data_IF_964331296131
#
_entry.id   IF_964331296131
#
_cell.length_a   1.000
_cell.length_b   1.000
_cell.length_c   1.000
_cell.angle_alpha   90.00
_cell.angle_beta   90.00
_cell.angle_gamma   90.00
#
_symmetry.space_group_name_H-M   'P 1'
#
loop_
_entity.id
_entity.type
_entity.pdbx_description
1 polymer ?
2 non-polymer ?
3 non-polymer ?
4 non-polymer ?
5 water ?
#
# COMPACT_ATOMS: atom_id res chain seq x y z
N UNK A 39 9.67 1.85 23.07
CA UNK A 39 10.22 0.44 22.98
C UNK A 39 10.38 0.12 21.48
N UNK A 40 10.05 -1.10 21.03
CA UNK A 40 10.15 -1.49 19.59
C UNK A 40 8.91 -0.98 18.83
N UNK A 41 9.10 -0.17 17.79
CA UNK A 41 7.95 0.31 16.97
C UNK A 41 7.33 -0.89 16.24
N UNK A 42 6.01 -1.06 16.37
CA UNK A 42 5.22 -2.04 15.59
C UNK A 42 4.95 -1.45 14.21
N UNK A 43 5.14 -2.26 13.16
CA UNK A 43 4.93 -1.88 11.74
C UNK A 43 3.74 -2.68 11.17
N UNK A 44 2.71 -1.95 10.76
CA UNK A 44 1.43 -2.48 10.21
C UNK A 44 1.23 -1.87 8.82
N UNK A 45 1.12 -2.69 7.79
CA UNK A 45 0.77 -2.25 6.42
C UNK A 45 -0.75 -2.22 6.35
N UNK A 46 -1.31 -1.14 5.81
CA UNK A 46 -2.72 -1.01 5.34
C UNK A 46 -2.72 -1.28 3.83
N UNK A 47 -3.40 -2.37 3.42
CA UNK A 47 -3.49 -2.88 2.04
C UNK A 47 -4.93 -2.78 1.55
N UNK A 48 -5.07 -2.54 0.26
CA UNK A 48 -6.39 -2.43 -0.36
C UNK A 48 -6.31 -1.93 -1.77
N UNK A 49 -7.39 -2.18 -2.51
CA UNK A 49 -7.54 -1.75 -3.90
C UNK A 49 -7.53 -0.21 -3.95
N UNK A 50 -7.37 0.32 -5.16
CA UNK A 50 -7.51 1.77 -5.41
C UNK A 50 -8.86 2.24 -4.85
N UNK A 51 -8.83 3.33 -4.09
CA UNK A 51 -9.99 4.06 -3.53
C UNK A 51 -10.84 3.18 -2.59
N UNK A 52 -10.28 2.09 -2.05
CA UNK A 52 -10.90 1.30 -0.95
C UNK A 52 -11.09 2.18 0.31
N UNK A 53 -10.19 3.14 0.58
CA UNK A 53 -10.32 4.09 1.70
C UNK A 53 -9.13 4.09 2.65
N UNK A 54 -7.96 3.69 2.16
CA UNK A 54 -6.71 3.51 2.97
C UNK A 54 -6.25 4.84 3.51
N UNK A 55 -6.24 5.88 2.67
CA UNK A 55 -5.82 7.26 3.03
C UNK A 55 -6.79 7.83 4.06
N UNK A 56 -8.09 7.67 3.83
CA UNK A 56 -9.14 8.08 4.80
C UNK A 56 -8.90 7.38 6.14
N UNK A 57 -8.64 6.07 6.12
CA UNK A 57 -8.54 5.25 7.34
C UNK A 57 -7.28 5.64 8.10
N UNK A 58 -6.16 5.70 7.38
CA UNK A 58 -4.85 6.09 7.96
C UNK A 58 -4.95 7.45 8.67
N UNK A 59 -5.61 8.47 8.08
CA UNK A 59 -5.75 9.82 8.67
C UNK A 59 -6.79 9.85 9.80
N UNK A 60 -7.68 8.87 9.90
CA UNK A 60 -8.47 8.65 11.15
C UNK A 60 -7.51 8.15 12.23
N UNK A 61 -6.76 7.09 11.97
CA UNK A 61 -5.91 6.40 12.97
C UNK A 61 -4.92 7.41 13.56
N UNK A 62 -4.27 8.14 12.66
CA UNK A 62 -3.23 9.16 12.97
C UNK A 62 -3.67 9.91 14.23
N UNK A 63 -4.90 10.36 14.26
CA UNK A 63 -5.36 11.36 15.26
C UNK A 63 -5.71 10.71 16.61
N UNK A 64 -5.86 9.39 16.69
CA UNK A 64 -6.52 8.76 17.86
C UNK A 64 -5.51 8.54 18.96
N UNK A 65 -4.21 8.62 18.68
CA UNK A 65 -3.16 8.30 19.68
C UNK A 65 -1.85 9.00 19.30
N UNK A 66 -1.15 9.51 20.30
CA UNK A 66 0.23 10.07 20.17
C UNK A 66 1.21 8.92 19.93
N UNK A 67 0.81 7.68 20.21
CA UNK A 67 1.66 6.49 19.96
C UNK A 67 1.50 5.95 18.53
N UNK A 68 0.62 6.56 17.72
CA UNK A 68 0.24 6.06 16.38
C UNK A 68 0.74 7.04 15.32
N UNK A 69 1.65 6.59 14.47
CA UNK A 69 2.14 7.38 13.31
C UNK A 69 1.83 6.64 11.99
N UNK A 70 1.89 7.41 10.91
CA UNK A 70 1.40 7.09 9.54
C UNK A 70 2.48 7.47 8.51
N UNK A 71 2.75 6.60 7.55
CA UNK A 71 3.65 6.86 6.37
C UNK A 71 2.77 6.75 5.13
N UNK A 72 2.31 7.89 4.58
CA UNK A 72 1.52 7.87 3.36
C UNK A 72 2.34 7.28 2.20
N UNK A 73 1.65 6.72 1.20
CA UNK A 73 2.26 6.12 -0.01
C UNK A 73 2.81 7.26 -0.86
N UNK A 74 4.09 7.22 -1.24
CA UNK A 74 4.64 8.23 -2.14
C UNK A 74 3.81 8.45 -3.42
N UNK A 75 3.41 7.39 -4.12
CA UNK A 75 2.60 7.52 -5.36
C UNK A 75 1.34 8.35 -5.05
N UNK A 76 0.68 8.07 -3.93
CA UNK A 76 -0.53 8.81 -3.48
C UNK A 76 -0.18 10.31 -3.42
N UNK A 77 0.93 10.69 -2.78
CA UNK A 77 1.30 12.11 -2.60
C UNK A 77 1.61 12.76 -3.96
N UNK A 78 2.38 12.10 -4.83
CA UNK A 78 2.68 12.57 -6.21
C UNK A 78 1.36 12.90 -6.92
N UNK A 79 0.32 12.07 -6.73
CA UNK A 79 -1.06 12.24 -7.29
C UNK A 79 -1.81 13.39 -6.60
N UNK A 80 -1.16 14.17 -5.72
CA UNK A 80 -1.78 15.11 -4.74
C UNK A 80 -3.13 15.58 -5.29
N UNK A 92 10.44 17.75 -2.47
CA UNK A 92 9.89 18.37 -3.70
C UNK A 92 10.61 17.79 -4.94
N UNK A 93 11.91 17.50 -4.92
CA UNK A 93 12.58 16.90 -6.12
C UNK A 93 11.97 15.52 -6.39
N UNK A 94 11.71 14.73 -5.33
CA UNK A 94 10.98 13.44 -5.49
C UNK A 94 9.58 13.73 -6.06
N UNK A 95 8.94 14.77 -5.53
CA UNK A 95 7.57 15.21 -5.93
C UNK A 95 7.58 15.59 -7.40
N UNK A 96 8.64 16.25 -7.84
CA UNK A 96 8.80 16.72 -9.23
C UNK A 96 9.05 15.52 -10.13
N UNK A 97 9.92 14.60 -9.73
CA UNK A 97 10.20 13.37 -10.50
C UNK A 97 8.90 12.55 -10.61
N UNK A 98 8.19 12.42 -9.50
CA UNK A 98 6.98 11.57 -9.40
C UNK A 98 5.85 12.07 -10.28
N UNK A 99 5.53 13.37 -10.19
CA UNK A 99 4.58 14.04 -11.10
C UNK A 99 4.92 13.76 -12.55
N UNK A 100 6.18 13.97 -12.95
CA UNK A 100 6.61 13.70 -14.35
C UNK A 100 6.40 12.23 -14.67
N UNK A 101 6.77 11.30 -13.77
CA UNK A 101 6.65 9.86 -14.12
C UNK A 101 5.17 9.48 -14.26
N UNK A 102 4.29 10.01 -13.40
CA UNK A 102 2.84 9.71 -13.44
C UNK A 102 2.27 10.11 -14.79
N UNK A 103 2.58 11.33 -15.23
CA UNK A 103 2.07 11.90 -16.49
C UNK A 103 2.60 11.06 -17.65
N UNK A 104 3.88 10.71 -17.58
CA UNK A 104 4.56 9.93 -18.65
C UNK A 104 3.88 8.56 -18.75
N UNK A 105 3.59 7.96 -17.58
CA UNK A 105 2.91 6.63 -17.47
C UNK A 105 1.54 6.67 -18.14
N UNK A 106 0.75 7.75 -17.95
CA UNK A 106 -0.63 7.82 -18.50
C UNK A 106 -0.50 7.71 -20.01
N UNK A 107 0.50 8.37 -20.60
CA UNK A 107 0.76 8.37 -22.08
C UNK A 107 1.22 7.00 -22.53
N UNK A 108 2.17 6.38 -21.83
CA UNK A 108 2.91 5.22 -22.40
C UNK A 108 3.33 4.27 -21.28
N UNK A 109 2.38 3.48 -20.73
CA UNK A 109 2.71 2.60 -19.63
C UNK A 109 3.86 1.65 -19.96
N UNK A 110 3.96 1.18 -21.23
CA UNK A 110 4.92 0.11 -21.62
C UNK A 110 6.35 0.68 -21.73
N UNK A 111 6.50 2.00 -21.75
CA UNK A 111 7.83 2.67 -21.74
C UNK A 111 8.26 2.97 -20.30
N UNK A 112 7.34 3.36 -19.40
CA UNK A 112 7.68 3.93 -18.06
C UNK A 112 7.39 3.00 -16.88
N UNK A 113 6.76 1.83 -17.06
CA UNK A 113 6.35 0.98 -15.90
C UNK A 113 7.57 0.60 -15.05
N UNK A 114 8.67 0.18 -15.67
CA UNK A 114 9.90 -0.20 -14.92
C UNK A 114 10.43 1.00 -14.13
N UNK A 115 10.55 2.17 -14.76
CA UNK A 115 11.14 3.39 -14.13
C UNK A 115 10.25 3.78 -12.94
N UNK A 116 8.93 3.77 -13.18
CA UNK A 116 7.89 4.19 -12.23
C UNK A 116 7.93 3.28 -10.99
N UNK A 117 7.86 1.97 -11.23
CA UNK A 117 7.80 0.97 -10.13
C UNK A 117 9.08 1.03 -9.32
N UNK A 118 10.26 1.19 -9.93
CA UNK A 118 11.55 1.20 -9.18
C UNK A 118 11.53 2.44 -8.29
N UNK A 119 11.09 3.58 -8.80
CA UNK A 119 11.17 4.85 -8.07
C UNK A 119 10.11 4.88 -6.97
N UNK A 120 8.93 4.35 -7.26
CA UNK A 120 7.82 4.29 -6.30
C UNK A 120 8.27 3.45 -5.10
N UNK A 121 8.95 2.34 -5.36
CA UNK A 121 9.40 1.43 -4.27
C UNK A 121 10.59 2.03 -3.50
N UNK A 122 11.57 2.62 -4.17
CA UNK A 122 12.68 3.30 -3.45
C UNK A 122 12.12 4.44 -2.59
N UNK A 123 11.20 5.25 -3.12
CA UNK A 123 10.59 6.38 -2.39
C UNK A 123 9.84 5.82 -1.16
N UNK A 124 9.16 4.69 -1.28
CA UNK A 124 8.45 4.09 -0.13
C UNK A 124 9.50 3.67 0.89
N UNK A 125 10.56 2.99 0.46
CA UNK A 125 11.56 2.42 1.40
C UNK A 125 12.17 3.59 2.20
N UNK A 126 12.48 4.71 1.56
CA UNK A 126 13.19 5.79 2.29
C UNK A 126 12.21 6.48 3.23
N UNK A 127 10.96 6.74 2.81
CA UNK A 127 9.93 7.41 3.65
C UNK A 127 9.62 6.51 4.86
N UNK A 128 9.52 5.18 4.67
CA UNK A 128 9.31 4.21 5.79
C UNK A 128 10.54 4.23 6.73
N UNK A 129 11.76 4.14 6.19
CA UNK A 129 12.99 4.14 7.03
C UNK A 129 13.03 5.41 7.88
N UNK A 130 12.76 6.58 7.28
CA UNK A 130 12.84 7.91 7.92
C UNK A 130 11.82 8.02 9.07
N UNK A 131 10.62 7.43 8.91
CA UNK A 131 9.60 7.42 10.00
C UNK A 131 10.08 6.52 11.15
N UNK A 132 10.75 5.44 10.81
CA UNK A 132 11.25 4.44 11.78
C UNK A 132 12.35 5.04 12.64
N UNK A 133 13.08 6.03 12.12
CA UNK A 133 14.35 6.56 12.71
C UNK A 133 14.13 7.91 13.39
N UNK A 134 13.03 8.61 13.05
CA UNK A 134 12.80 10.00 13.46
C UNK A 134 11.65 10.17 14.44
N UNK A 135 10.69 9.24 14.50
CA UNK A 135 9.38 9.46 15.17
C UNK A 135 9.19 8.44 16.30
N UNK A 136 8.16 8.66 17.15
CA UNK A 136 7.61 7.70 18.15
C UNK A 136 8.70 7.18 19.11
N UNK A 137 9.74 7.96 19.41
CA UNK A 137 10.86 7.41 20.23
C UNK A 137 10.60 7.63 21.73
N UNK A 138 9.82 8.64 22.13
CA UNK A 138 9.42 8.85 23.55
C UNK A 138 8.08 8.16 23.83
N UNK A 139 7.54 7.38 22.89
CA UNK A 139 6.20 6.74 22.98
C UNK A 139 6.31 5.35 23.63
N UNK A 140 5.26 4.91 24.34
CA UNK A 140 5.28 3.66 25.14
C UNK A 140 4.81 2.45 24.34
N UNK A 141 3.76 2.58 23.52
CA UNK A 141 3.24 1.48 22.65
C UNK A 141 3.24 1.95 21.20
N UNK A 142 4.42 2.28 20.63
CA UNK A 142 4.49 2.94 19.33
C UNK A 142 4.01 2.03 18.18
N UNK A 143 3.17 2.59 17.30
CA UNK A 143 2.69 1.89 16.06
C UNK A 143 2.91 2.81 14.86
N UNK A 144 3.52 2.27 13.82
CA UNK A 144 3.62 2.91 12.49
C UNK A 144 2.68 2.18 11.53
N UNK A 145 1.70 2.91 10.99
CA UNK A 145 0.79 2.45 9.92
C UNK A 145 1.35 2.96 8.59
N UNK A 146 1.77 2.01 7.77
CA UNK A 146 2.26 2.19 6.38
C UNK A 146 1.06 2.12 5.44
N UNK A 147 0.84 3.18 4.65
CA UNK A 147 -0.07 3.08 3.47
C UNK A 147 0.64 2.20 2.42
N UNK A 148 0.18 0.95 2.33
CA UNK A 148 0.71 -0.12 1.46
C UNK A 148 2.14 -0.43 1.87
N UNK A 149 2.76 -1.37 1.16
CA UNK A 149 4.10 -1.90 1.49
C UNK A 149 4.90 -2.11 0.19
N UNK A 150 6.16 -2.42 0.40
CA UNK A 150 7.16 -3.00 -0.53
C UNK A 150 6.58 -4.26 -1.21
N UNK A 151 5.73 -5.03 -0.51
CA UNK A 151 5.15 -6.30 -1.04
C UNK A 151 3.99 -5.99 -1.97
N UNK A 152 3.17 -4.98 -1.69
CA UNK A 152 2.10 -4.57 -2.63
C UNK A 152 2.76 -4.01 -3.90
N UNK A 153 3.84 -3.24 -3.75
CA UNK A 153 4.57 -2.66 -4.91
C UNK A 153 4.87 -3.75 -5.95
N UNK A 154 5.37 -4.89 -5.48
CA UNK A 154 5.89 -5.97 -6.33
C UNK A 154 4.75 -6.92 -6.69
N UNK A 155 4.05 -7.47 -5.70
CA UNK A 155 3.11 -8.61 -5.90
C UNK A 155 1.75 -8.11 -6.38
N UNK A 156 1.49 -6.81 -6.25
CA UNK A 156 0.23 -6.28 -6.83
C UNK A 156 0.56 -5.49 -8.09
N UNK A 157 1.25 -4.36 -7.96
CA UNK A 157 1.30 -3.34 -9.04
C UNK A 157 2.29 -3.79 -10.14
N UNK A 158 3.53 -4.03 -9.76
CA UNK A 158 4.62 -4.33 -10.71
C UNK A 158 4.23 -5.64 -11.43
N UNK A 159 3.80 -6.64 -10.66
CA UNK A 159 3.30 -7.95 -11.17
C UNK A 159 2.20 -7.68 -12.20
N UNK A 160 1.24 -6.83 -11.85
CA UNK A 160 0.07 -6.53 -12.72
C UNK A 160 0.58 -5.90 -14.01
N UNK A 161 1.63 -5.08 -13.92
CA UNK A 161 2.13 -4.35 -15.11
C UNK A 161 2.85 -5.34 -16.04
N UNK A 162 3.65 -6.26 -15.48
CA UNK A 162 4.26 -7.39 -16.20
C UNK A 162 3.16 -8.19 -16.94
N UNK A 163 2.09 -8.51 -16.21
CA UNK A 163 0.97 -9.33 -16.73
C UNK A 163 0.20 -8.61 -17.83
N UNK A 164 0.22 -7.28 -17.87
CA UNK A 164 -0.38 -6.47 -18.97
C UNK A 164 0.63 -6.22 -20.10
N UNK A 165 1.84 -6.78 -20.02
CA UNK A 165 2.95 -6.55 -20.99
C UNK A 165 3.38 -5.07 -20.99
N UNK A 166 3.19 -4.33 -19.90
CA UNK A 166 3.74 -2.96 -19.74
C UNK A 166 5.21 -3.00 -19.29
N UNK A 167 5.65 -4.16 -18.81
CA UNK A 167 7.08 -4.52 -18.61
C UNK A 167 7.35 -5.79 -19.41
N UNK A 168 8.53 -5.92 -20.00
CA UNK A 168 8.91 -7.14 -20.75
C UNK A 168 9.56 -8.08 -19.72
N UNK A 169 9.82 -9.33 -20.06
CA UNK A 169 10.46 -10.27 -19.12
C UNK A 169 11.74 -9.70 -18.50
N UNK A 170 12.62 -9.09 -19.29
CA UNK A 170 13.92 -8.60 -18.77
C UNK A 170 13.67 -7.53 -17.70
N UNK A 171 12.74 -6.61 -17.95
CA UNK A 171 12.42 -5.52 -17.01
C UNK A 171 11.87 -6.11 -15.70
N UNK A 172 10.94 -7.07 -15.79
CA UNK A 172 10.30 -7.77 -14.63
C UNK A 172 11.37 -8.54 -13.84
N UNK A 173 12.24 -9.27 -14.52
CA UNK A 173 13.33 -10.04 -13.86
C UNK A 173 14.30 -9.09 -13.15
N UNK A 174 14.75 -8.04 -13.84
CA UNK A 174 15.62 -6.98 -13.24
C UNK A 174 14.88 -6.42 -12.02
N UNK A 175 13.60 -6.06 -12.17
CA UNK A 175 12.80 -5.45 -11.08
C UNK A 175 12.78 -6.40 -9.87
N UNK A 176 12.52 -7.68 -10.09
CA UNK A 176 12.47 -8.67 -8.97
C UNK A 176 13.84 -8.83 -8.30
N UNK A 177 14.91 -8.90 -9.08
CA UNK A 177 16.29 -8.99 -8.56
C UNK A 177 16.59 -7.79 -7.64
N UNK A 178 16.41 -6.59 -8.18
CA UNK A 178 16.56 -5.29 -7.47
C UNK A 178 15.72 -5.31 -6.20
N UNK A 179 14.43 -5.64 -6.29
CA UNK A 179 13.51 -5.71 -5.12
C UNK A 179 14.05 -6.70 -4.09
N UNK A 180 14.41 -7.93 -4.51
CA UNK A 180 14.86 -8.98 -3.56
C UNK A 180 16.03 -8.41 -2.76
N UNK A 181 16.96 -7.80 -3.47
CA UNK A 181 18.26 -7.38 -2.91
C UNK A 181 18.11 -6.07 -2.12
N UNK A 182 17.42 -5.07 -2.65
CA UNK A 182 17.17 -3.72 -2.07
C UNK A 182 16.55 -3.86 -0.68
N UNK A 183 15.77 -4.93 -0.47
CA UNK A 183 15.01 -5.24 0.78
C UNK A 183 15.79 -6.24 1.64
N UNK A 184 17.12 -6.29 1.51
CA UNK A 184 18.02 -6.96 2.51
C UNK A 184 18.99 -5.93 3.09
N UNK A 185 19.67 -5.18 2.21
CA UNK A 185 20.58 -4.03 2.54
C UNK A 185 19.83 -2.94 3.30
N UNK A 188 16.76 -6.07 6.23
CA UNK A 188 15.98 -4.80 6.41
C UNK A 188 15.10 -4.90 7.67
N UNK A 189 14.96 -3.77 8.38
CA UNK A 189 14.14 -3.57 9.59
C UNK A 189 12.75 -3.01 9.23
N UNK A 190 12.28 -3.21 8.00
CA UNK A 190 10.92 -2.75 7.59
C UNK A 190 9.97 -3.94 7.70
N UNK A 191 10.46 -5.11 8.09
CA UNK A 191 9.62 -6.33 8.24
C UNK A 191 8.34 -5.99 9.02
N UNK A 192 7.21 -6.54 8.57
CA UNK A 192 5.86 -6.16 9.05
C UNK A 192 5.50 -7.03 10.26
N UNK A 193 4.92 -6.42 11.29
CA UNK A 193 4.30 -7.14 12.45
C UNK A 193 2.90 -7.67 12.05
N UNK A 194 2.24 -7.01 11.10
CA UNK A 194 0.88 -7.40 10.71
C UNK A 194 0.38 -6.55 9.58
N UNK A 195 -0.68 -7.02 8.92
CA UNK A 195 -1.28 -6.37 7.73
C UNK A 195 -2.74 -6.20 8.04
N UNK A 196 -3.26 -5.00 7.79
CA UNK A 196 -4.72 -4.70 7.84
C UNK A 196 -5.16 -4.59 6.39
N UNK A 197 -6.01 -5.52 5.96
CA UNK A 197 -6.60 -5.54 4.60
C UNK A 197 -7.94 -4.77 4.63
N UNK A 198 -8.05 -3.65 3.92
CA UNK A 198 -9.34 -2.94 3.71
C UNK A 198 -9.98 -3.51 2.45
N UNK A 199 -10.97 -4.36 2.67
CA UNK A 199 -11.62 -5.17 1.61
C UNK A 199 -12.88 -4.41 1.20
N UNK A 200 -12.93 -4.08 -0.09
CA UNK A 200 -14.08 -3.43 -0.75
C UNK A 200 -14.30 -4.12 -2.10
N UNK A 201 -15.52 -4.09 -2.62
CA UNK A 201 -15.83 -4.60 -3.98
C UNK A 201 -15.16 -3.68 -5.00
N UNK A 202 -14.80 -4.18 -6.20
CA UNK A 202 -14.50 -3.31 -7.34
C UNK A 202 -15.51 -2.17 -7.56
N UNK A 203 -16.81 -2.47 -7.39
CA UNK A 203 -17.90 -1.47 -7.60
C UNK A 203 -17.76 -0.35 -6.56
N UNK A 204 -17.57 -0.70 -5.28
CA UNK A 204 -17.36 0.29 -4.20
C UNK A 204 -16.18 1.20 -4.59
N UNK A 205 -15.06 0.60 -4.98
CA UNK A 205 -13.80 1.32 -5.35
C UNK A 205 -14.07 2.22 -6.55
N UNK A 206 -14.82 1.70 -7.54
CA UNK A 206 -15.19 2.47 -8.76
C UNK A 206 -16.01 3.69 -8.35
N UNK A 207 -17.00 3.48 -7.45
CA UNK A 207 -17.82 4.60 -6.89
C UNK A 207 -16.89 5.60 -6.18
N UNK A 208 -15.97 5.10 -5.36
CA UNK A 208 -15.06 5.97 -4.56
C UNK A 208 -14.09 6.73 -5.48
N UNK A 209 -13.67 6.13 -6.60
CA UNK A 209 -12.84 6.88 -7.60
C UNK A 209 -13.66 8.07 -8.09
N UNK A 210 -14.95 7.86 -8.41
CA UNK A 210 -15.87 8.95 -8.83
C UNK A 210 -15.98 9.99 -7.70
N UNK A 211 -16.18 9.53 -6.45
CA UNK A 211 -16.24 10.45 -5.27
C UNK A 211 -14.94 11.27 -5.24
N UNK A 212 -13.76 10.63 -5.28
CA UNK A 212 -12.49 11.36 -5.05
C UNK A 212 -12.28 12.36 -6.20
N UNK A 213 -12.73 12.02 -7.41
CA UNK A 213 -12.93 12.94 -8.55
C UNK A 213 -11.63 13.47 -9.14
N UNK A 214 -10.60 12.61 -9.23
CA UNK A 214 -9.31 12.92 -9.92
C UNK A 214 -9.55 12.72 -11.41
N UNK A 215 -9.21 13.72 -12.22
CA UNK A 215 -9.46 13.68 -13.68
C UNK A 215 -8.96 12.36 -14.25
N UNK A 216 -7.67 12.08 -14.04
CA UNK A 216 -6.91 11.03 -14.75
C UNK A 216 -7.47 9.66 -14.37
N UNK A 217 -8.13 9.55 -13.22
CA UNK A 217 -8.61 8.26 -12.68
C UNK A 217 -10.01 7.95 -13.22
N UNK A 218 -10.75 8.96 -13.70
CA UNK A 218 -12.18 8.76 -14.10
C UNK A 218 -12.26 7.73 -15.23
N UNK A 219 -11.13 7.42 -15.90
CA UNK A 219 -11.06 6.45 -17.01
C UNK A 219 -10.88 5.01 -16.55
N UNK A 220 -10.49 4.78 -15.29
CA UNK A 220 -10.16 3.42 -14.80
C UNK A 220 -11.42 2.55 -14.91
N UNK A 221 -11.38 1.42 -15.64
CA UNK A 221 -12.56 0.56 -15.78
C UNK A 221 -12.69 -0.55 -14.72
N UNK A 222 -13.92 -0.99 -14.46
CA UNK A 222 -14.25 -2.02 -13.45
C UNK A 222 -13.33 -3.25 -13.62
N UNK A 223 -13.02 -3.62 -14.86
CA UNK A 223 -12.28 -4.84 -15.25
C UNK A 223 -10.88 -4.79 -14.60
N UNK A 224 -10.20 -3.65 -14.71
CA UNK A 224 -8.87 -3.37 -14.11
C UNK A 224 -8.92 -3.56 -12.58
N UNK A 225 -9.88 -2.89 -11.94
CA UNK A 225 -10.11 -2.97 -10.47
C UNK A 225 -10.43 -4.42 -10.09
N UNK A 226 -11.23 -5.11 -10.89
CA UNK A 226 -11.54 -6.54 -10.61
C UNK A 226 -10.24 -7.35 -10.65
N UNK A 227 -9.29 -7.02 -11.53
CA UNK A 227 -7.95 -7.68 -11.59
C UNK A 227 -7.17 -7.46 -10.28
N UNK A 228 -7.03 -6.20 -9.85
CA UNK A 228 -6.30 -5.83 -8.61
C UNK A 228 -7.01 -6.47 -7.42
N UNK A 229 -8.34 -6.38 -7.38
CA UNK A 229 -9.15 -7.02 -6.31
C UNK A 229 -8.72 -8.49 -6.16
N UNK A 230 -8.76 -9.23 -7.27
CA UNK A 230 -8.42 -10.67 -7.34
C UNK A 230 -7.03 -10.93 -6.76
N UNK A 231 -6.04 -10.14 -7.17
CA UNK A 231 -4.66 -10.21 -6.61
C UNK A 231 -4.68 -10.03 -5.08
N UNK A 232 -5.46 -9.08 -4.57
CA UNK A 232 -5.49 -8.83 -3.09
C UNK A 232 -6.16 -10.02 -2.39
N UNK A 233 -7.24 -10.56 -2.97
CA UNK A 233 -7.94 -11.75 -2.40
C UNK A 233 -6.94 -12.92 -2.33
N UNK A 234 -6.22 -13.19 -3.43
CA UNK A 234 -5.25 -14.32 -3.49
C UNK A 234 -4.17 -14.12 -2.43
N UNK A 235 -3.67 -12.90 -2.29
CA UNK A 235 -2.51 -12.60 -1.40
C UNK A 235 -2.96 -12.66 0.06
N UNK A 236 -4.00 -11.93 0.42
CA UNK A 236 -4.24 -11.59 1.86
C UNK A 236 -5.35 -12.44 2.50
N UNK A 237 -6.32 -12.96 1.73
CA UNK A 237 -7.46 -13.79 2.24
C UNK A 237 -7.17 -15.29 2.10
N UNK A 238 -7.14 -15.84 0.87
CA UNK A 238 -6.88 -17.28 0.61
C UNK A 238 -5.40 -17.61 0.88
N UNK A 239 -4.53 -16.59 0.91
CA UNK A 239 -3.07 -16.71 1.23
C UNK A 239 -2.42 -17.73 0.27
N UNK A 240 -2.89 -17.75 -0.98
CA UNK A 240 -2.46 -18.67 -2.07
C UNK A 240 -1.23 -18.12 -2.79
N UNK A 241 -0.81 -16.88 -2.53
CA UNK A 241 0.28 -16.18 -3.28
C UNK A 241 1.63 -16.45 -2.60
N UNK A 242 2.59 -17.07 -3.31
CA UNK A 242 3.98 -17.30 -2.84
C UNK A 242 4.85 -16.06 -3.13
N UNK A 243 5.88 -15.85 -2.32
CA UNK A 243 6.77 -14.66 -2.33
C UNK A 243 8.14 -15.07 -1.80
N UNK A 244 9.19 -14.30 -2.12
CA UNK A 244 10.57 -14.60 -1.66
C UNK A 244 10.76 -14.11 -0.21
N UNK A 245 9.67 -13.83 0.51
CA UNK A 245 9.72 -13.30 1.90
C UNK A 245 8.97 -14.29 2.82
N UNK A 246 9.71 -15.31 3.30
CA UNK A 246 9.20 -16.49 4.05
C UNK A 246 8.23 -16.03 5.16
N UNK A 247 8.68 -15.11 6.04
CA UNK A 247 7.94 -14.59 7.24
C UNK A 247 6.51 -14.13 6.88
N UNK A 248 6.26 -13.59 5.67
CA UNK A 248 4.91 -13.14 5.19
C UNK A 248 3.85 -14.25 5.28
N UNK A 249 4.24 -15.52 5.13
CA UNK A 249 3.28 -16.66 5.20
C UNK A 249 2.63 -16.69 6.59
N UNK A 250 3.36 -16.24 7.61
CA UNK A 250 2.99 -16.36 9.04
C UNK A 250 2.60 -14.99 9.59
N UNK A 251 2.65 -13.90 8.80
CA UNK A 251 2.31 -12.54 9.31
C UNK A 251 0.81 -12.48 9.57
N UNK A 252 0.41 -11.92 10.72
CA UNK A 252 -1.01 -11.76 11.00
C UNK A 252 -1.69 -10.73 10.09
N UNK A 253 -2.88 -11.08 9.62
CA UNK A 253 -3.74 -10.25 8.73
C UNK A 253 -5.06 -10.00 9.44
N UNK A 254 -5.44 -8.74 9.63
CA UNK A 254 -6.83 -8.33 9.97
C UNK A 254 -7.54 -7.94 8.69
N UNK A 255 -8.65 -8.61 8.34
CA UNK A 255 -9.46 -8.20 7.17
C UNK A 255 -10.63 -7.36 7.66
N UNK A 256 -10.80 -6.14 7.14
CA UNK A 256 -11.93 -5.21 7.48
C UNK A 256 -12.80 -4.95 6.24
N UNK A 257 -14.10 -5.20 6.34
CA UNK A 257 -15.04 -4.85 5.25
C UNK A 257 -15.29 -3.37 5.37
N UNK A 258 -14.88 -2.61 4.36
CA UNK A 258 -15.11 -1.14 4.31
C UNK A 258 -16.06 -0.80 3.16
N UNK A 259 -16.96 -1.71 2.77
CA UNK A 259 -17.98 -1.37 1.73
C UNK A 259 -18.88 -0.28 2.26
N UNK A 260 -19.24 -0.30 3.54
CA UNK A 260 -20.10 0.76 4.12
C UNK A 260 -19.18 1.94 4.47
N UNK A 261 -19.62 3.15 4.10
CA UNK A 261 -18.99 4.43 4.48
C UNK A 261 -18.64 4.39 5.98
N UNK A 262 -17.44 4.83 6.35
CA UNK A 262 -16.93 4.75 7.75
C UNK A 262 -16.45 6.12 8.22
N UNK A 263 -16.44 7.15 7.37
CA UNK A 263 -15.77 8.46 7.66
C UNK A 263 -16.26 9.05 8.98
N UNK A 264 -17.55 8.90 9.29
CA UNK A 264 -18.20 9.44 10.52
C UNK A 264 -18.67 8.29 11.40
N UNK A 265 -18.21 7.07 11.12
CA UNK A 265 -18.74 5.91 11.85
C UNK A 265 -17.70 4.81 11.82
N UNK A 266 -16.57 5.03 12.49
CA UNK A 266 -15.41 4.11 12.34
C UNK A 266 -15.07 3.39 13.64
N UNK A 267 -15.88 3.59 14.69
CA UNK A 267 -15.50 3.09 16.04
C UNK A 267 -15.31 1.58 15.99
N UNK A 268 -16.22 0.84 15.31
CA UNK A 268 -16.15 -0.65 15.25
C UNK A 268 -14.87 -1.10 14.54
N UNK A 269 -14.46 -0.40 13.47
CA UNK A 269 -13.20 -0.74 12.74
C UNK A 269 -12.00 -0.53 13.68
N UNK A 270 -11.96 0.62 14.37
CA UNK A 270 -10.84 0.97 15.27
C UNK A 270 -10.81 -0.02 16.43
N UNK A 271 -11.98 -0.47 16.90
CA UNK A 271 -12.05 -1.53 17.95
C UNK A 271 -11.34 -2.80 17.43
N UNK A 272 -11.59 -3.21 16.18
CA UNK A 272 -10.92 -4.41 15.63
C UNK A 272 -9.42 -4.17 15.50
N UNK A 273 -8.99 -2.96 15.13
CA UNK A 273 -7.54 -2.59 15.04
C UNK A 273 -6.89 -2.68 16.42
N UNK A 274 -7.48 -2.11 17.47
CA UNK A 274 -6.96 -2.18 18.86
C UNK A 274 -6.92 -3.65 19.35
N UNK A 275 -7.95 -4.43 19.12
CA UNK A 275 -7.89 -5.86 19.50
C UNK A 275 -6.70 -6.55 18.76
N UNK A 276 -6.60 -6.33 17.45
CA UNK A 276 -5.59 -6.98 16.58
C UNK A 276 -4.21 -6.62 17.12
N UNK A 277 -3.97 -5.33 17.35
CA UNK A 277 -2.69 -4.82 17.93
C UNK A 277 -2.33 -5.52 19.25
N UNK A 278 -3.31 -5.84 20.09
CA UNK A 278 -3.07 -6.45 21.43
C UNK A 278 -2.53 -7.88 21.24
N UNK A 279 -2.88 -8.55 20.14
CA UNK A 279 -2.37 -9.91 19.82
C UNK A 279 -0.91 -9.87 19.35
N UNK A 280 -0.39 -8.75 18.86
CA UNK A 280 0.96 -8.71 18.23
C UNK A 280 2.00 -8.50 19.32
X LIG B 1 -14.55 7.57 0.99
X LIG B 1 -15.86 7.68 1.52
X LIG B 1 -16.26 6.91 2.56
X LIG B 1 -15.39 6.03 3.08
X LIG B 1 -14.10 5.87 2.55
X LIG B 1 -13.70 6.66 1.50
X LIG B 1 -16.64 8.51 1.03
X LIG B 1 -15.71 5.28 4.00
X LIG B 1 -14.13 8.40 -0.14
X LIG B 1 -12.92 9.26 0.17
X LIG B 1 -13.25 10.51 0.73
X LIG B 1 -12.28 9.38 -1.20
X LIG B 1 -12.57 8.04 -1.83
X LIG B 1 -13.72 7.50 -1.18
X LIG B 1 -12.94 10.41 -1.96
X LIG B 1 -11.44 7.04 -1.68
X LIG B 1 -10.86 7.02 -0.39
X LIG B 1 -9.27 7.11 -0.24
X LIG B 1 -8.75 8.20 -1.14
X LIG B 1 -8.93 7.16 1.22
X LIG B 1 -8.79 5.69 -0.86
X LIG B 1 -7.29 5.06 -1.03
X LIG B 1 -6.35 5.83 -0.12
X LIG B 1 -6.94 5.14 -2.50
X LIG B 1 -7.52 3.62 -0.68
X LIG C 1 -2.91 -2.06 -21.45
X LIG C 1 -1.02 4.03 -12.23
X LIG C 1 -1.29 4.50 -16.36
X LIG C 1 -1.59 3.27 -15.80
X LIG C 1 -2.02 2.13 -16.63
X LIG C 1 -1.51 0.85 -16.42
X LIG C 1 -1.90 -0.20 -17.23
X LIG C 1 -3.21 -1.18 -19.16
X LIG C 1 -2.77 -2.74 -23.81
X LIG C 1 -3.92 -4.15 -22.23
X LIG C 1 -3.30 1.25 -18.49
X LIG C 1 -1.08 4.19 -13.62
X LIG C 1 -0.39 3.05 -11.52
X LIG C 1 0.59 2.05 -9.82
X LIG C 1 0.78 2.45 -6.22
X LIG C 1 2.61 1.16 -6.95
X LIG C 1 -0.31 6.57 -13.37
X LIG C 1 -0.77 5.42 -14.19
X LIG C 1 -0.88 5.56 -15.58
X LIG C 1 -2.80 -0.02 -18.28
X LIG C 1 -2.28 -1.34 -20.34
X LIG C 1 -2.07 -2.06 -22.66
X LIG C 1 -3.14 -4.12 -23.47
X LIG C 1 -3.88 -4.76 -24.56
X LIG C 1 -3.21 -3.45 -21.09
X LIG C 1 -2.91 2.31 -17.69
X LIG C 1 -1.48 3.13 -14.41
X LIG C 1 -0.13 3.15 -10.25
X LIG C 1 1.06 1.96 -8.45
X LIG C 1 0.35 2.54 -7.49
X LIG C 1 1.92 1.75 -5.90
X LIG C 1 3.73 0.48 -6.73
X LIG C 1 2.18 1.26 -8.21
X LIG C 1 0.78 1.09 -10.76
X LIG C 1 0.13 1.59 -12.27
X LIG D 1 -0.66 10.11 16.06
#
# INVERSE_FOLDING_TARGET
MGSSHHHHHHSSGLVPRGSHMATPPKRSSPSFSASSEGTRIKKISIEGNIAAGKSTFVNILKQLSEDWEVVPEPVARWSNVQSTQDEFEELTMEQKNGGNVLQMMYEKPERWSFTFQTYACLSRIRAQLASLNGKLKDAEKPVLFFERSVYSDRYIFASNLYESESMNETEWTIYQDWHDWMNNQFGQSLELDGIIYLQATPETCLHRIYLRGRNEEQGIPLEYLEKLHYKHESWLLHRTLKTNFDYLQEVPILTLDVNEDFKDKYESLVEKVKEFLSTL
UDP N1 C2 N3 C4 C5 C6 O2 O4 C1' C2' O2' C3' C4' O4' O3' C5' O5' PA O1A O2A O3A PB O1B O2B O3B
JAQ N1 N3 C4 C5 C6 C7 C8 C10 C13 C15 C17 C20 C21 C22 C24 C26 C1 C2 C3 C9 C11 C12 N2 C14 C16 C18 C19 N4 C23 N5 C25 N6 N7 C27 S1
NA NA
#
